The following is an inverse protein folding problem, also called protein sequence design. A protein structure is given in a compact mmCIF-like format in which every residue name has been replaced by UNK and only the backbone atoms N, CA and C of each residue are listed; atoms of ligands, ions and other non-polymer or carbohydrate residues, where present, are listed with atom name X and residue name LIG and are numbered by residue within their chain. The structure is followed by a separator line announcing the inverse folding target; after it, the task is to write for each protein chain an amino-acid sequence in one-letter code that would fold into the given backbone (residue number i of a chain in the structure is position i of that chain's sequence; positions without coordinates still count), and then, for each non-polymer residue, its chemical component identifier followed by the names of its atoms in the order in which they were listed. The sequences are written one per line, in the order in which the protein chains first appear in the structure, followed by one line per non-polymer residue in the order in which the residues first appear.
data_IF_487638693026
#
_entry.id   IF_487638693026
#
_cell.length_a   1.000
_cell.length_b   1.000
_cell.length_c   1.000
_cell.angle_alpha   90.00
_cell.angle_beta   90.00
_cell.angle_gamma   90.00
#
_symmetry.space_group_name_H-M   'P 1'
#
loop_
_entity.id
_entity.type
_entity.pdbx_description
1 polymer ?
#
# COMPACT_ATOMS: atom_id res chain seq x y z
N UNK A 1 29.97 16.60 -6.62
CA UNK A 1 28.79 17.68 -5.90
C UNK A 1 27.35 17.60 -5.53
N UNK A 2 27.03 16.51 -4.98
CA UNK A 2 26.01 16.16 -5.02
C UNK A 2 25.35 14.55 -4.39
N UNK A 3 25.92 14.36 -2.76
CA UNK A 3 25.40 13.15 -1.66
C UNK A 3 25.13 13.83 -0.55
N UNK A 4 25.39 15.05 -0.07
CA UNK A 4 25.33 15.81 1.22
C UNK A 4 23.57 16.04 1.35
N UNK A 5 22.84 16.27 0.24
CA UNK A 5 21.35 16.76 0.10
C UNK A 5 20.82 15.97 0.70
N UNK A 6 20.69 14.34 0.54
CA UNK A 6 19.27 13.38 0.78
C UNK A 6 19.64 13.06 2.29
N UNK A 7 20.64 13.49 3.14
CA UNK A 7 20.73 13.04 4.35
C UNK A 7 19.68 13.45 5.79
N UNK A 8 19.06 14.73 5.42
CA UNK A 8 18.65 15.18 6.94
C UNK A 8 17.00 15.15 6.30
N UNK A 9 16.29 15.04 5.15
CA UNK A 9 15.05 14.25 5.02
C UNK A 9 14.85 12.92 4.91
N UNK A 10 15.95 11.96 4.53
CA UNK A 10 15.82 10.57 5.23
C UNK A 10 15.96 10.31 6.44
N UNK A 11 16.53 10.83 7.51
CA UNK A 11 16.56 11.38 9.08
C UNK A 11 14.91 11.26 9.53
N UNK A 12 14.57 12.52 8.78
CA UNK A 12 12.60 12.61 9.13
C UNK A 12 11.74 12.16 8.83
N UNK A 13 12.07 11.17 7.56
CA UNK A 13 11.12 10.11 7.11
C UNK A 13 11.02 9.07 7.98
N UNK A 14 12.47 8.48 8.98
CA UNK A 14 12.81 7.69 9.77
C UNK A 14 11.96 7.35 11.19
N UNK A 15 10.93 8.79 11.46
CA UNK A 15 10.34 9.21 12.58
C UNK A 15 8.98 8.77 12.39
N UNK A 16 8.68 8.47 11.11
CA UNK A 16 7.12 8.04 11.14
C UNK A 16 6.41 7.12 12.00
N UNK A 17 5.01 7.10 12.43
CA UNK A 17 4.63 5.98 12.76
C UNK A 17 3.67 6.06 11.68
N UNK A 18 3.70 4.75 10.84
CA UNK A 18 2.29 4.11 10.39
C UNK A 18 1.63 2.99 11.04
N UNK A 19 0.38 3.72 11.41
CA UNK A 19 -0.33 2.67 12.45
C UNK A 19 -1.41 3.39 13.86
N UNK A 20 -2.69 2.72 13.73
CA UNK A 20 -3.76 3.35 14.60
C UNK A 20 -2.92 2.91 15.91
N UNK A 21 -1.87 2.06 16.04
CA UNK A 21 -1.74 2.14 17.56
C UNK A 21 -0.85 3.54 18.17
N UNK A 22 -2.06 3.51 19.35
CA UNK A 22 -1.39 4.43 20.60
C UNK A 22 0.35 4.43 20.63
N UNK A 23 0.97 5.04 20.16
CA UNK A 23 2.26 5.18 20.49
C UNK A 23 2.33 5.54 22.05
N UNK A 24 2.86 4.62 22.98
CA UNK A 24 3.50 4.92 24.01
C UNK A 24 4.50 6.07 24.01
N UNK A 25 3.88 7.26 25.12
CA UNK A 25 5.43 8.39 25.08
C UNK A 25 6.38 7.69 25.60
N UNK A 26 7.79 8.01 25.09
CA UNK A 26 8.90 7.73 26.21
C UNK A 26 8.73 8.29 26.97
N UNK A 27 8.29 8.45 28.48
CA UNK A 27 8.74 9.18 29.76
C UNK A 27 10.08 8.53 30.11
N UNK A 28 10.94 9.68 29.46
CA UNK A 28 11.87 10.50 29.72
C UNK A 28 12.90 11.01 28.97
N UNK A 29 12.97 11.93 28.98
CA UNK A 29 14.27 12.92 28.18
C UNK A 29 13.80 14.20 28.59
N UNK A 30 14.90 14.34 29.53
CA UNK A 30 14.88 15.62 30.18
C UNK A 30 16.02 16.62 29.29
N UNK A 31 15.45 17.66 28.72
CA UNK A 31 16.58 18.22 28.38
C UNK A 31 15.76 19.91 28.21
N UNK A 32 16.06 20.72 29.10
CA UNK A 32 15.33 22.11 29.25
C UNK A 32 14.09 22.57 28.67
N UNK A 33 13.16 22.44 28.87
CA UNK A 33 11.92 22.72 28.25
C UNK A 33 11.96 24.27 28.24
N UNK A 34 12.11 24.74 27.86
CA UNK A 34 12.02 26.30 27.37
C UNK A 34 10.44 26.40 27.46
N UNK A 35 9.77 26.49 28.34
CA UNK A 35 8.37 26.54 28.45
C UNK A 35 7.35 28.09 28.07
N UNK A 36 8.33 28.79 27.01
CA UNK A 36 7.64 30.10 26.76
C UNK A 36 6.57 29.62 25.84
N UNK A 37 5.33 30.20 25.88
CA UNK A 37 4.56 29.77 25.28
C UNK A 37 4.04 30.28 23.41
N UNK A 38 3.64 30.20 22.35
CA UNK A 38 4.69 30.71 21.34
C UNK A 38 3.52 31.63 21.11
N UNK A 39 3.97 32.63 20.27
CA UNK A 39 3.18 33.80 20.43
C UNK A 39 1.56 33.60 19.70
N UNK A 40 0.85 34.19 19.36
CA UNK A 40 0.09 34.31 18.71
C UNK A 40 -0.20 34.38 16.91
N UNK A 41 0.56 35.15 16.48
CA UNK A 41 1.58 34.85 15.26
C UNK A 41 1.45 33.53 14.61
N UNK A 42 2.42 32.74 15.60
CA UNK A 42 3.65 31.31 15.39
C UNK A 42 1.86 30.54 15.62
N UNK A 43 0.87 30.20 16.47
CA UNK A 43 0.02 29.54 16.89
C UNK A 43 -1.03 28.96 15.97
N UNK A 44 -1.14 30.64 15.38
CA UNK A 44 -2.25 30.28 14.03
C UNK A 44 -1.39 29.86 12.52
N UNK A 45 -0.64 30.08 12.49
CA UNK A 45 0.67 28.85 11.60
C UNK A 45 0.66 27.72 11.43
N UNK A 46 0.60 27.37 12.70
CA UNK A 46 0.78 25.87 13.42
C UNK A 46 0.45 24.47 12.69
N UNK A 47 -0.90 25.07 11.97
CA UNK A 47 -1.43 23.74 11.33
C UNK A 47 -1.25 23.71 9.84
N UNK A 48 -0.69 24.51 9.28
CA UNK A 48 -0.13 24.78 7.95
C UNK A 48 1.92 24.35 8.21
N UNK A 49 2.54 24.32 9.28
CA UNK A 49 3.36 23.40 9.21
C UNK A 49 3.73 22.24 9.88
N UNK A 50 1.96 21.68 10.11
CA UNK A 50 1.84 20.34 10.70
C UNK A 50 2.05 19.96 9.11
N UNK A 51 1.32 20.60 8.46
CA UNK A 51 1.06 19.71 6.94
C UNK A 51 2.17 19.73 6.60
N UNK A 52 3.05 20.87 6.27
CA UNK A 52 4.08 21.27 5.49
C UNK A 52 5.07 19.83 6.08
N UNK A 53 4.99 19.43 7.01
CA UNK A 53 5.99 18.21 7.32
C UNK A 53 5.09 16.90 7.55
N UNK A 54 4.05 16.97 7.99
CA UNK A 54 3.20 15.76 7.81
C UNK A 54 3.26 14.59 6.70
N UNK A 55 3.65 15.09 5.95
CA UNK A 55 3.58 14.30 4.26
C UNK A 55 5.06 14.40 4.13
N UNK A 56 6.14 15.35 5.12
CA UNK A 56 7.39 15.06 4.43
C UNK A 56 7.89 15.55 3.05
N UNK A 57 6.97 15.96 2.07
CA UNK A 57 6.88 16.55 0.70
C UNK A 57 6.96 17.95 0.64
N UNK A 58 7.41 18.86 0.97
CA UNK A 58 7.55 19.87 0.44
C UNK A 58 8.29 20.35 -1.01
N UNK A 59 7.74 21.01 -2.17
CA UNK A 59 8.59 21.56 -3.25
C UNK A 59 9.36 22.71 -2.79
N UNK A 60 10.64 22.91 -3.21
CA UNK A 60 11.05 24.35 -3.18
C UNK A 60 10.07 25.33 -3.61
N UNK A 61 9.00 25.30 -4.72
CA UNK A 61 8.49 25.85 -5.51
C UNK A 61 7.28 26.62 -3.76
N UNK A 62 6.57 25.47 -3.51
CA UNK A 62 5.72 25.72 -2.22
C UNK A 62 6.46 26.04 -1.01
N UNK A 63 7.45 26.13 -0.72
CA UNK A 63 8.45 26.91 0.10
C UNK A 63 8.48 28.06 -0.23
N UNK A 64 9.21 28.37 -1.19
CA UNK A 64 9.25 29.87 -1.52
C UNK A 64 7.77 30.80 -1.58
N UNK A 65 6.76 29.84 -1.74
CA UNK A 65 5.63 30.79 -2.03
C UNK A 65 5.40 30.83 -0.20
N UNK A 66 4.96 30.14 0.46
CA UNK A 66 5.17 29.98 1.87
C UNK A 66 5.76 30.93 2.55
N UNK A 67 7.19 31.32 2.09
CA UNK A 67 7.80 32.29 2.77
C UNK A 67 7.92 33.74 2.03
N UNK A 68 7.16 33.55 0.92
CA UNK A 68 6.94 35.03 0.20
C UNK A 68 5.32 35.52 1.15
N UNK A 69 4.22 34.40 0.98
CA UNK A 69 3.25 34.84 1.87
C UNK A 69 3.41 35.15 3.20
N UNK A 70 4.12 34.35 3.97
CA UNK A 70 4.87 34.75 5.26
C UNK A 70 5.26 35.86 5.64
N UNK A 71 6.29 36.37 5.01
CA UNK A 71 7.05 37.63 4.64
C UNK A 71 6.08 39.00 4.51
N UNK A 72 4.93 38.81 3.82
CA UNK A 72 4.17 39.68 3.83
C UNK A 72 3.18 39.92 4.81
N UNK A 73 3.15 39.29 5.94
CA UNK A 73 2.09 39.60 6.82
C UNK A 73 2.55 40.63 7.87
N UNK A 74 1.77 41.55 7.85
CA UNK A 74 2.19 42.67 8.56
C UNK A 74 2.28 42.18 10.41
N UNK A 75 0.77 41.00 10.71
CA UNK A 75 0.56 40.76 11.71
C UNK A 75 2.14 39.91 12.67
N UNK A 76 2.49 39.64 11.77
CA UNK A 76 4.40 38.67 12.02
C UNK A 76 4.72 39.66 12.62
N UNK A 77 5.62 39.44 13.99
CA UNK A 77 6.61 40.10 14.22
C UNK A 77 8.35 40.04 13.30
N UNK A 78 9.62 40.18 13.25
CA UNK A 78 10.66 40.34 12.47
C UNK A 78 10.75 39.23 12.83
N UNK A 79 11.30 38.60 14.21
CA UNK A 79 11.89 37.39 15.10
C UNK A 79 10.89 36.75 14.46
N UNK A 80 9.66 36.60 14.54
CA UNK A 80 8.27 35.21 14.08
C UNK A 80 8.75 34.91 13.06
N UNK A 81 9.10 35.81 11.57
CA UNK A 81 8.93 35.72 10.59
C UNK A 81 10.68 34.98 10.25
N UNK A 82 11.15 35.07 10.86
CA UNK A 82 12.66 34.49 11.01
C UNK A 82 12.34 32.85 11.17
N UNK A 83 11.88 32.62 12.35
CA UNK A 83 11.67 31.83 13.18
C UNK A 83 10.63 30.75 12.39
N UNK A 84 9.90 31.17 11.53
CA UNK A 84 9.01 30.08 10.71
C UNK A 84 9.99 30.02 9.49
N UNK A 85 11.15 31.09 8.74
CA UNK A 85 11.66 30.70 7.81
C UNK A 85 12.65 29.62 8.20
N UNK A 86 13.35 29.35 9.34
CA UNK A 86 13.85 28.25 9.89
C UNK A 86 13.79 26.78 9.83
N UNK A 87 11.97 26.99 10.57
CA UNK A 87 11.17 26.05 10.17
C UNK A 87 10.71 25.30 8.99
N UNK A 88 10.77 26.21 7.96
CA UNK A 88 10.03 26.03 6.56
C UNK A 88 12.52 25.75 5.65
N UNK A 89 13.05 25.66 5.90
CA UNK A 89 13.75 25.14 5.66
C UNK A 89 14.41 23.81 5.78
N UNK A 90 14.08 22.89 4.31
CA UNK A 90 14.13 21.72 4.18
C UNK A 90 15.75 20.92 4.45
N UNK A 91 16.68 21.81 4.34
CA UNK A 91 18.18 21.46 4.93
C UNK A 91 18.04 21.18 6.71
N UNK A 92 17.59 22.10 7.34
CA UNK A 92 17.11 22.45 8.56
C UNK A 92 16.03 22.46 8.94
N UNK A 93 15.29 21.15 9.26
CA UNK A 93 13.67 20.39 9.40
C UNK A 93 13.69 20.35 10.88
N UNK A 94 12.50 21.14 11.24
CA UNK A 94 12.19 21.71 12.82
C UNK A 94 12.63 19.54 13.51
N UNK A 95 13.17 19.57 14.71
CA UNK A 95 13.72 18.50 15.16
C UNK A 95 11.86 17.60 15.88
N UNK A 96 12.16 16.32 16.10
CA UNK A 96 10.74 15.97 16.67
C UNK A 96 10.37 16.40 17.76
N UNK A 97 10.91 16.88 18.71
CA UNK A 97 10.26 17.57 19.69
C UNK A 97 9.29 18.65 19.66
N UNK A 98 10.05 19.51 18.60
CA UNK A 98 9.29 20.23 18.31
C UNK A 98 8.60 20.34 17.09
N UNK A 99 8.44 19.23 16.01
CA UNK A 99 6.89 18.58 15.82
C UNK A 99 6.22 18.34 16.88
N UNK A 100 6.56 17.69 17.38
CA UNK A 100 5.42 17.27 18.26
C UNK A 100 4.40 18.07 19.45
N UNK A 101 5.72 19.06 19.93
CA UNK A 101 5.04 20.37 20.89
C UNK A 101 4.16 21.03 19.62
N UNK A 102 4.04 21.50 18.18
CA UNK A 102 2.62 22.07 17.68
C UNK A 102 1.94 21.47 17.58
N UNK A 103 2.13 19.77 16.80
CA UNK A 103 0.83 18.89 16.86
C UNK A 103 0.11 18.65 18.92
N UNK A 104 0.73 19.10 20.17
CA UNK A 104 0.29 19.29 21.28
C UNK A 104 -0.84 20.45 21.64
N UNK A 105 -0.16 21.17 20.94
CA UNK A 105 -0.88 22.72 20.93
C UNK A 105 -1.85 22.73 20.24
N UNK A 106 -1.98 22.32 18.93
CA UNK A 106 -3.32 22.23 17.57
C UNK A 106 -4.35 21.14 18.43
N UNK A 107 -3.93 20.04 18.99
CA UNK A 107 -5.26 18.93 19.51
C UNK A 107 -5.34 19.86 20.76
N UNK A 108 -4.96 20.30 21.69
CA UNK A 108 -5.26 21.57 22.61
C UNK A 108 -5.98 22.25 22.61
N UNK A 109 -5.30 23.11 21.65
CA UNK A 109 -6.69 23.84 21.61
C UNK A 109 -7.42 23.86 20.44
N UNK A 110 -7.70 23.15 19.66
CA UNK A 110 -8.72 22.12 19.07
C UNK A 110 -9.94 21.47 20.07
N UNK A 111 -9.46 20.98 21.28
CA UNK A 111 -10.20 20.30 22.15
C UNK A 111 -11.32 21.57 22.60
N UNK A 112 -10.93 22.41 22.75
CA UNK A 112 -11.23 23.70 23.41
C UNK A 112 -12.34 24.22 22.56
N UNK A 113 -12.38 24.32 21.20
CA UNK A 113 -13.18 24.67 19.78
C UNK A 113 -14.45 23.71 19.62
N UNK A 114 -15.41 24.16 19.40
CA UNK A 114 -16.56 23.33 19.23
C UNK A 114 -16.53 23.30 17.35
N UNK A 115 -16.44 22.22 16.83
CA UNK A 115 -16.64 21.87 15.43
C UNK A 115 -15.42 21.95 14.84
N UNK A 116 -14.34 22.22 15.56
CA UNK A 116 -12.70 22.07 14.73
C UNK A 116 -12.58 21.08 13.45
N UNK A 117 -13.01 20.01 13.88
CA UNK A 117 -13.13 18.85 12.58
C UNK A 117 -13.55 19.36 11.38
N UNK A 118 -14.48 20.52 11.22
CA UNK A 118 -15.15 20.87 10.41
C UNK A 118 -14.45 22.22 10.12
N UNK A 119 -13.22 22.88 10.30
CA UNK A 119 -12.60 24.22 10.31
C UNK A 119 -11.91 23.48 8.85
N UNK A 120 -11.03 24.31 7.93
CA UNK A 120 -9.91 24.64 7.52
C UNK A 120 -8.61 24.85 8.23
N UNK A 121 -7.59 24.77 7.53
CA UNK A 121 -6.42 24.95 8.10
C UNK A 121 -6.43 26.49 8.71
N UNK A 122 -6.63 27.28 7.80
CA UNK A 122 -6.70 28.61 8.27
C UNK A 122 -7.54 29.38 8.91
N UNK A 123 -9.11 28.39 8.92
CA UNK A 123 -10.09 29.14 10.04
C UNK A 123 -9.44 28.13 11.71
N UNK A 124 -8.93 26.80 11.62
CA UNK A 124 -8.55 26.30 12.73
C UNK A 124 -7.38 27.07 13.25
N UNK A 125 -6.34 28.05 12.31
CA UNK A 125 -5.08 28.86 12.86
C UNK A 125 -5.40 30.06 13.33
N UNK A 126 -6.15 30.87 12.78
CA UNK A 126 -7.01 31.96 13.71
C UNK A 126 -7.92 31.65 14.75
N UNK A 127 -9.06 30.62 14.79
CA UNK A 127 -9.25 30.42 16.08
C UNK A 127 -8.54 29.63 17.33
N UNK A 128 -7.08 29.24 16.87
CA UNK A 128 -6.23 29.05 17.86
C UNK A 128 -5.27 29.98 18.36
N UNK A 129 -5.16 31.18 17.43
CA UNK A 129 -4.67 32.82 17.84
C UNK A 129 -5.72 33.20 18.82
N UNK A 130 -7.14 33.06 18.11
CA UNK A 130 -7.99 33.93 19.26
C UNK A 130 -8.16 33.34 20.88
N UNK A 131 -8.24 32.05 20.44
CA UNK A 131 -7.96 30.66 21.97
C UNK A 131 -6.92 31.42 22.96
N UNK A 132 -5.71 31.68 21.78
CA UNK A 132 -4.72 32.29 23.38
C UNK A 132 -4.77 33.07 23.87
N UNK A 133 -5.44 34.44 23.68
CA UNK A 133 -5.63 35.31 24.40
C UNK A 133 -5.18 36.53 24.51
N UNK A 134 -4.75 36.60 22.88
CA UNK A 134 -3.74 37.67 22.39
C UNK A 134 -4.69 38.82 21.22
N UNK A 135 -4.96 39.57 21.03
CA UNK A 135 -5.57 40.41 20.44
C UNK A 135 -5.00 40.31 18.92
N UNK A 136 -6.01 39.34 18.31
CA UNK A 136 -5.86 38.47 17.30
C UNK A 136 -5.16 38.96 15.54
N UNK A 137 -4.56 38.12 15.51
CA UNK A 137 -4.73 38.34 13.64
C UNK A 137 -6.11 38.23 13.48
N UNK A 138 -5.69 39.69 11.66
CA UNK A 138 -7.26 40.46 11.56
C UNK A 138 -8.14 39.63 10.60
N UNK A 139 -9.37 39.50 10.09
CA UNK A 139 -9.86 39.36 8.46
C UNK A 139 -8.82 39.20 7.45
N UNK A 140 -7.71 39.97 7.67
CA UNK A 140 -6.76 39.87 6.79
C UNK A 140 -5.80 38.81 6.76
N UNK A 141 -5.26 38.47 8.20
CA UNK A 141 -4.76 37.08 8.39
C UNK A 141 -5.51 35.84 7.80
N UNK A 142 -6.45 35.67 8.21
CA UNK A 142 -7.86 34.83 7.53
C UNK A 142 -7.56 34.17 6.38
N UNK A 143 -7.53 35.63 5.51
CA UNK A 143 -7.08 35.99 4.30
C UNK A 143 -6.32 35.05 3.50
N UNK A 144 -5.07 35.64 4.13
CA UNK A 144 -3.89 35.45 3.59
C UNK A 144 -3.50 34.14 4.15
N UNK A 145 -3.83 33.09 5.46
CA UNK A 145 -3.85 31.67 5.45
C UNK A 145 -4.87 31.08 4.98
N UNK A 146 -5.75 31.35 4.58
CA UNK A 146 -6.64 30.88 2.90
C UNK A 146 -5.71 30.54 2.19
N UNK A 147 -5.89 31.52 1.18
CA UNK A 147 -4.58 31.99 -0.06
C UNK A 147 -3.37 30.94 0.20
N UNK A 148 -2.61 30.58 1.15
CA UNK A 148 -1.37 29.88 1.10
C UNK A 148 -2.26 28.04 1.71
N UNK A 149 -3.54 28.00 2.41
CA UNK A 149 -4.45 27.02 1.99
C UNK A 149 -4.15 26.47 0.60
N UNK A 150 -4.94 27.48 -0.12
CA UNK A 150 -5.14 26.97 -1.60
C UNK A 150 -4.06 26.86 -2.41
N UNK A 151 -2.73 27.74 -2.29
CA UNK A 151 -1.61 27.51 -2.70
C UNK A 151 -0.82 26.06 -2.94
N UNK A 152 -0.89 25.53 -1.50
CA UNK A 152 -0.69 24.14 -0.70
C UNK A 152 -1.15 23.16 -1.73
N UNK A 153 -2.49 23.39 -2.41
CA UNK A 153 -3.51 22.47 -3.00
C UNK A 153 -3.66 21.07 -2.26
N UNK A 154 -4.21 21.25 -0.85
CA UNK A 154 -4.66 20.53 0.30
C UNK A 154 -6.25 20.63 0.54
N UNK A 155 -6.63 19.91 0.78
CA UNK A 155 -7.69 19.46 0.94
C UNK A 155 -7.91 19.75 2.76
N UNK A 156 -7.73 20.89 2.92
CA UNK A 156 -7.30 21.38 4.57
C UNK A 156 -8.23 20.66 5.83
N UNK A 157 -9.82 20.60 5.37
CA UNK A 157 -11.18 20.21 6.21
C UNK A 157 -10.08 18.64 6.53
N UNK A 158 -9.87 17.75 5.41
CA UNK A 158 -9.71 17.09 5.81
C UNK A 158 -8.61 16.39 6.72
N UNK A 159 -7.48 17.23 6.44
CA UNK A 159 -6.43 17.54 6.97
C UNK A 159 -6.79 17.58 8.60
N UNK A 160 -7.68 18.62 8.99
CA UNK A 160 -7.86 18.97 10.07
C UNK A 160 -8.38 18.02 10.57
N UNK A 161 -9.68 17.15 9.79
CA UNK A 161 -10.01 15.86 10.39
C UNK A 161 -9.10 14.68 11.06
N UNK A 162 -8.09 14.47 10.17
CA UNK A 162 -6.92 13.38 11.02
C UNK A 162 -6.34 14.04 12.00
N UNK A 163 -6.04 15.57 11.99
CA UNK A 163 -4.68 15.79 13.13
C UNK A 163 -5.67 16.04 14.20
N UNK A 164 -7.12 16.32 13.99
CA UNK A 164 -7.80 16.44 15.43
C UNK A 164 -8.21 15.43 15.92
N UNK A 165 -8.54 14.13 15.23
CA UNK A 165 -8.91 12.70 15.47
C UNK A 165 -10.72 12.38 15.88
N UNK A 166 -10.81 13.66 15.55
CA UNK A 166 -12.46 14.02 15.23
C UNK A 166 -13.25 13.44 13.69
N UNK A 167 -14.31 12.21 13.73
CA UNK A 167 -14.93 11.58 13.01
C UNK A 167 -16.07 12.58 13.14
N UNK A 168 -16.69 13.23 12.30
CA UNK A 168 -18.13 13.96 12.37
C UNK A 168 -18.89 12.48 12.77
N UNK A 169 -20.03 12.35 13.92
CA UNK A 169 -21.16 11.00 13.77
C UNK A 169 -21.12 11.41 12.29
N UNK A 170 -21.57 9.98 11.74
CA UNK A 170 -22.46 9.70 10.23
C UNK A 170 -23.17 10.88 10.18
N UNK A 171 -23.23 12.00 9.23
CA UNK A 171 -24.34 12.55 9.46
C UNK A 171 -25.83 11.88 9.29
N UNK A 172 -26.68 12.20 9.96
CA UNK A 172 -27.83 11.31 9.79
C UNK A 172 -28.27 11.54 8.06
N UNK A 173 -28.25 10.44 6.93
CA UNK A 173 -28.23 10.52 5.86
C UNK A 173 -29.65 10.46 5.92
N UNK A 174 -30.48 11.14 6.56
CA UNK A 174 -31.78 11.62 6.14
C UNK A 174 -32.00 12.63 4.91
N UNK A 175 -30.61 12.30 4.05
CA UNK A 175 -30.77 12.86 2.23
C UNK A 175 -32.48 12.22 1.74
N UNK A 176 -32.73 13.24 0.86
CA UNK A 176 -33.59 12.93 0.09
C UNK A 176 -33.72 11.49 -0.83
N UNK A 177 -34.16 10.52 -0.50
CA UNK A 177 -33.74 9.20 -1.19
C UNK A 177 -34.13 9.54 -3.16
N UNK A 178 -33.46 9.86 -3.46
CA UNK A 178 -33.42 10.37 -5.25
C UNK A 178 -34.15 8.94 -5.70
N UNK A 179 -35.40 8.93 -6.19
CA UNK A 179 -35.46 7.58 -6.81
C UNK A 179 -34.81 7.14 -7.49
N UNK A 180 -33.70 6.56 -7.74
CA UNK A 180 -33.03 5.96 -8.81
C UNK A 180 -33.59 3.98 -8.96
N UNK A 181 -33.46 4.10 -10.33
CA UNK A 181 -33.94 2.98 -10.98
C UNK A 181 -32.65 1.77 -10.49
N UNK A 182 -32.95 0.90 -10.19
CA UNK A 182 -31.78 0.10 -9.57
C UNK A 182 -31.55 -0.81 -11.06
N UNK A 183 -32.27 -1.07 -11.41
CA UNK A 183 -32.10 -2.19 -12.39
C UNK A 183 -31.03 -1.61 -13.56
N UNK A 184 -31.49 0.10 -14.24
CA UNK A 184 -31.25 0.50 -15.29
C UNK A 184 -29.74 1.43 -14.95
N UNK A 185 -29.48 1.58 -13.61
CA UNK A 185 -28.31 1.38 -12.88
C UNK A 185 -27.15 0.51 -12.74
N UNK A 186 -27.45 -0.47 -12.56
CA UNK A 186 -26.90 -1.89 -12.96
C UNK A 186 -26.83 -2.15 -13.97
N UNK A 187 -27.41 -2.10 -15.07
CA UNK A 187 -27.34 -2.08 -16.46
C UNK A 187 -26.18 -1.41 -16.97
N UNK A 188 -26.17 0.15 -16.77
CA UNK A 188 -25.32 0.75 -16.85
C UNK A 188 -24.13 0.66 -16.37
N UNK A 189 -23.64 0.25 -15.10
CA UNK A 189 -22.16 0.34 -14.30
C UNK A 189 -21.66 -1.63 -14.90
N UNK A 190 -22.78 -2.53 -15.12
CA UNK A 190 -22.43 -3.66 -15.82
C UNK A 190 -21.92 -3.76 -17.63
N UNK A 191 -23.05 -2.93 -18.27
CA UNK A 191 -22.50 -2.73 -19.10
C UNK A 191 -22.91 -4.20 -20.51
N UNK A 192 -21.70 -4.63 -21.21
CA UNK A 192 -21.81 -5.16 -21.98
C UNK A 192 -21.66 -6.54 -21.32
N UNK A 193 -20.59 -6.34 -20.29
CA UNK A 193 -20.38 -7.55 -19.51
C UNK A 193 -21.34 -8.22 -18.58
N UNK A 194 -22.34 -8.15 -18.44
CA UNK A 194 -23.38 -7.86 -17.31
C UNK A 194 -23.90 -9.64 -16.92
N UNK A 195 -24.10 -10.49 -18.44
CA UNK A 195 -24.51 -12.07 -18.90
C UNK A 195 -23.20 -12.64 -17.69
N UNK A 196 -21.59 -11.99 -17.89
CA UNK A 196 -20.75 -12.55 -17.52
C UNK A 196 -20.55 -12.42 -15.55
N UNK A 197 -21.09 -10.93 -15.34
CA UNK A 197 -21.11 -10.65 -13.96
C UNK A 197 -21.91 -11.78 -13.40
N UNK A 198 -23.38 -11.41 -13.93
CA UNK A 198 -24.33 -12.47 -13.34
C UNK A 198 -23.71 -13.74 -13.43
N UNK A 199 -23.43 -14.40 -14.00
CA UNK A 199 -22.95 -15.79 -13.48
C UNK A 199 -22.35 -15.81 -12.63
N UNK A 200 -21.22 -15.30 -12.21
CA UNK A 200 -20.26 -14.57 -11.05
C UNK A 200 -21.08 -14.59 -9.74
N UNK A 201 -22.15 -13.62 -9.55
CA UNK A 201 -22.45 -13.57 -8.62
C UNK A 201 -23.67 -14.27 -8.17
N UNK A 202 -24.30 -15.21 -9.14
CA UNK A 202 -25.02 -16.40 -9.30
C UNK A 202 -24.52 -17.00 -8.74
N UNK A 203 -22.75 -17.64 -9.02
CA UNK A 203 -21.57 -18.87 -8.42
C UNK A 203 -21.92 -18.02 -6.82
N UNK A 204 -21.16 -17.12 -6.57
CA UNK A 204 -20.40 -16.94 -5.24
C UNK A 204 -22.10 -16.63 -4.37
N UNK A 205 -23.34 -16.59 -5.05
CA UNK A 205 -24.61 -17.06 -4.18
C UNK A 205 -24.97 -17.95 -3.12
N UNK A 206 -23.87 -19.40 -4.20
CA UNK A 206 -23.90 -21.03 -3.46
C UNK A 206 -23.77 -20.89 -2.53
N UNK A 207 -24.12 -22.12 -1.80
CA UNK A 207 -23.64 -22.61 0.00
C UNK A 207 -22.51 -22.25 0.00
N UNK A 208 -21.62 -22.82 -1.17
CA UNK A 208 -20.30 -23.44 -0.89
C UNK A 208 -19.40 -22.16 -0.76
N UNK A 209 -20.13 -21.03 -1.21
CA UNK A 209 -19.48 -19.29 -0.60
C UNK A 209 -19.70 -19.02 0.57
N UNK A 210 -20.57 -19.81 1.30
CA UNK A 210 -21.11 -18.67 2.76
C UNK A 210 -19.74 -18.76 3.38
N UNK A 211 -19.90 -16.99 3.77
CA UNK A 211 -18.70 -16.26 4.46
C UNK A 211 -18.71 -17.02 5.82
N UNK A 212 -17.62 -17.51 6.89
CA UNK A 212 -18.04 -17.69 8.09
C UNK A 212 -18.59 -17.02 9.00
N UNK A 213 -19.16 -17.14 9.99
CA UNK A 213 -20.49 -15.85 10.75
C UNK A 213 -19.32 -15.61 11.90
N UNK A 214 -18.52 -16.51 12.35
CA UNK A 214 -17.59 -15.83 13.80
C UNK A 214 -16.15 -15.62 12.80
N UNK A 215 -15.45 -15.28 14.01
CA UNK A 215 -13.89 -15.14 13.67
C UNK A 215 -13.24 -16.33 13.81
N UNK A 216 -12.55 -16.38 12.17
CA UNK A 216 -12.10 -17.66 11.72
C UNK A 216 -10.66 -17.52 12.09
N UNK A 217 -9.78 -18.93 12.66
CA UNK A 217 -8.10 -18.51 12.52
C UNK A 217 -7.52 -18.70 11.00
N UNK A 218 -6.92 -18.32 11.31
CA UNK A 218 -6.13 -17.64 10.17
C UNK A 218 -5.67 -18.81 8.84
N UNK A 219 -5.43 -20.19 9.29
CA UNK A 219 -4.93 -21.37 8.52
C UNK A 219 -6.72 -21.50 7.85
N UNK A 220 -7.59 -22.11 9.09
CA UNK A 220 -8.84 -22.24 8.80
C UNK A 220 -8.85 -21.00 7.30
N UNK A 221 -9.38 -19.92 7.80
CA UNK A 221 -9.44 -19.02 6.48
C UNK A 221 -8.77 -19.00 5.28
N UNK A 222 -8.03 -19.92 4.88
CA UNK A 222 -6.36 -20.23 4.11
C UNK A 222 -6.88 -21.16 3.16
N UNK A 223 -7.80 -22.37 3.62
CA UNK A 223 -8.53 -23.60 3.32
C UNK A 223 -9.47 -23.20 2.64
N UNK A 224 -10.24 -22.49 3.65
CA UNK A 224 -11.95 -22.28 2.79
C UNK A 224 -11.60 -21.27 1.46
N UNK A 225 -10.77 -19.74 1.51
CA UNK A 225 -10.54 -19.22 -0.06
C UNK A 225 -10.23 -20.29 -0.77
N UNK A 226 -9.10 -21.21 -0.62
CA UNK A 226 -8.52 -22.31 -1.57
C UNK A 226 -9.92 -22.98 -1.64
N UNK A 227 -10.47 -23.73 -0.98
CA UNK A 227 -11.81 -23.98 -1.72
C UNK A 227 -12.44 -23.76 -2.38
N UNK A 228 -13.10 -21.98 -2.32
CA UNK A 228 -13.63 -21.13 -3.12
C UNK A 228 -13.30 -20.78 -4.43
N UNK A 229 -11.64 -20.84 -4.26
CA UNK A 229 -10.78 -20.36 -5.57
C UNK A 229 -10.69 -22.39 -6.64
N UNK A 230 -10.64 -23.25 -6.05
CA UNK A 230 -11.16 -24.09 -6.58
C UNK A 230 -12.31 -24.24 -7.29
N UNK A 231 -13.35 -23.63 -6.53
CA UNK A 231 -14.71 -23.81 -7.40
C UNK A 231 -14.55 -23.18 -8.59
N UNK A 232 -14.25 -21.45 -8.43
CA UNK A 232 -14.36 -20.76 -9.47
C UNK A 232 -13.54 -21.32 -10.84
N UNK A 233 -12.21 -22.04 -10.41
CA UNK A 233 -11.74 -23.23 -11.55
C UNK A 233 -12.24 -23.99 -11.98
N UNK A 234 -13.41 -24.87 -11.35
CA UNK A 234 -13.98 -25.90 -11.98
C UNK A 234 -15.10 -25.19 -12.76
N UNK A 235 -15.65 -24.04 -12.43
CA UNK A 235 -16.57 -23.14 -13.42
C UNK A 235 -15.67 -22.80 -14.32
N UNK A 236 -14.92 -23.05 -14.84
CA UNK A 236 -13.73 -22.27 -15.93
C UNK A 236 -13.27 -21.07 -15.62
N UNK A 237 -13.60 -20.15 -14.53
CA UNK A 237 -13.65 -18.69 -14.18
C UNK A 237 -11.85 -17.96 -14.71
N UNK A 238 -11.17 -19.29 -13.75
CA UNK A 238 -9.94 -19.16 -13.86
C UNK A 238 -9.12 -19.06 -15.02
N UNK A 239 -9.71 -19.69 -16.21
CA UNK A 239 -9.14 -19.89 -17.53
C UNK A 239 -9.41 -18.90 -19.01
N UNK A 240 -10.67 -18.43 -18.37
CA UNK A 240 -11.11 -17.62 -19.31
C UNK A 240 -10.08 -16.51 -19.98
N UNK A 241 -8.72 -15.89 -19.37
CA UNK A 241 -8.13 -15.24 -20.44
C UNK A 241 -6.87 -15.96 -20.84
N UNK A 242 -6.90 -17.46 -20.72
CA UNK A 242 -6.03 -18.65 -21.25
C UNK A 242 -6.85 -19.14 -22.70
N UNK A 243 -5.78 -19.52 -23.46
CA UNK A 243 -5.93 -20.08 -25.13
C UNK A 243 -6.71 -21.22 -24.81
N UNK A 244 -7.84 -21.67 -25.74
CA UNK A 244 -8.45 -23.17 -26.10
C UNK A 244 -7.91 -24.45 -25.42
N UNK A 245 -6.55 -24.29 -25.77
CA UNK A 245 -6.15 -25.52 -25.39
C UNK A 245 -5.35 -25.72 -23.88
N UNK A 246 -5.75 -24.57 -22.87
CA UNK A 246 -5.82 -24.68 -21.74
C UNK A 246 -7.04 -24.47 -20.87
N UNK A 247 -7.79 -24.80 -21.52
CA UNK A 247 -9.63 -24.40 -21.09
C UNK A 247 -10.10 -23.51 -21.63
N UNK A 248 -9.67 -22.04 -21.75
CA UNK A 248 -9.78 -20.84 -21.52
C UNK A 248 -10.69 -19.97 -23.33
N UNK A 249 -10.85 -19.06 -23.23
CA UNK A 249 -11.43 -18.37 -24.76
C UNK A 249 -10.22 -17.58 -25.31
N UNK A 250 -8.88 -16.64 -24.68
CA UNK A 250 -8.50 -15.74 -24.62
C UNK A 250 -9.32 -14.38 -24.57
N UNK A 251 -9.52 -14.33 -23.65
CA UNK A 251 -10.85 -13.60 -23.31
C UNK A 251 -10.09 -12.61 -21.71
N UNK A 252 -9.10 -12.08 -22.20
CA UNK A 252 -8.64 -10.86 -20.85
C UNK A 252 -9.50 -10.00 -20.55
N UNK A 253 -10.63 -9.37 -20.90
CA UNK A 253 -11.77 -8.90 -20.80
C UNK A 253 -12.81 -9.34 -19.78
N UNK A 254 -13.27 -10.04 -20.06
CA UNK A 254 -14.01 -11.34 -19.49
C UNK A 254 -12.77 -11.77 -18.15
N UNK A 255 -11.92 -11.74 -18.14
CA UNK A 255 -11.07 -11.95 -16.65
C UNK A 255 -11.14 -11.10 -16.10
N UNK A 256 -10.85 -10.14 -16.51
CA UNK A 256 -10.91 -8.66 -15.61
C UNK A 256 -12.28 -8.32 -14.94
N UNK A 257 -13.23 -8.54 -15.78
CA UNK A 257 -15.09 -8.46 -15.32
C UNK A 257 -14.74 -9.24 -14.11
N UNK A 258 -14.32 -10.61 -14.10
CA UNK A 258 -14.26 -11.85 -13.07
C UNK A 258 -13.91 -11.35 -11.95
N UNK A 259 -12.45 -11.35 -11.87
CA UNK A 259 -11.93 -10.51 -11.02
C UNK A 259 -12.78 -9.24 -10.62
N UNK A 260 -12.87 -8.45 -10.63
CA UNK A 260 -13.57 -7.61 -10.39
C UNK A 260 -15.11 -7.70 -9.53
N UNK A 261 -15.78 -8.85 -10.48
CA UNK A 261 -16.94 -9.09 -9.80
C UNK A 261 -16.54 -10.39 -8.69
N UNK A 262 -15.62 -11.03 -8.61
CA UNK A 262 -15.55 -11.49 -7.44
C UNK A 262 -15.02 -10.96 -6.24
N UNK A 263 -14.25 -9.79 -6.19
CA UNK A 263 -14.18 -8.05 -5.21
C UNK A 263 -15.38 -7.67 -4.20
N UNK A 264 -16.57 -8.46 -5.00
CA UNK A 264 -17.48 -8.41 -3.85
C UNK A 264 -17.61 -8.91 -3.35
N UNK A 265 -17.45 -10.16 -2.97
CA UNK A 265 -17.41 -11.11 -2.36
C UNK A 265 -16.54 -11.22 -1.17
N UNK A 266 -15.52 -11.23 -1.43
CA UNK A 266 -14.01 -11.87 0.08
C UNK A 266 -13.18 -11.34 -0.84
N UNK A 267 -12.10 -10.06 -0.35
CA UNK A 267 -10.85 -9.89 -1.00
C UNK A 267 -9.65 -10.72 -0.78
N UNK A 268 -10.16 -11.99 0.17
CA UNK A 268 -8.85 -12.80 0.42
C UNK A 268 -9.31 -13.79 -1.07
N UNK A 269 -10.51 -14.14 -0.97
CA UNK A 269 -10.38 -14.95 -2.63
C UNK A 269 -9.82 -14.06 -3.72
N UNK A 270 -10.32 -12.88 -3.92
CA UNK A 270 -9.86 -11.84 -5.13
C UNK A 270 -8.83 -12.02 -5.31
N UNK A 271 -7.78 -11.41 -4.15
CA UNK A 271 -5.94 -12.07 -4.26
C UNK A 271 -5.65 -13.25 -4.79
N UNK A 272 -6.24 -14.27 -4.01
CA UNK A 272 -5.76 -15.89 -4.11
C UNK A 272 -5.78 -16.25 -5.63
N UNK A 273 -7.00 -15.94 -6.10
CA UNK A 273 -7.39 -16.39 -7.81
C UNK A 273 -6.64 -15.17 -8.71
N UNK A 274 -6.69 -14.04 -8.31
CA UNK A 274 -5.78 -13.11 -8.88
C UNK A 274 -3.91 -13.97 -8.93
N UNK A 275 -3.32 -13.97 -8.19
CA UNK A 275 -1.87 -14.88 -7.52
C UNK A 275 -1.67 -16.37 -8.63
N UNK A 276 -2.80 -16.82 -8.74
CA UNK A 276 -2.95 -18.06 -9.33
C UNK A 276 -3.18 -17.68 -10.73
N UNK A 277 -3.75 -17.53 -11.36
CA UNK A 277 -4.65 -16.85 -12.49
C UNK A 277 -4.07 -15.84 -13.24
N UNK A 278 -4.00 -14.88 -12.59
CA UNK A 278 -3.95 -13.35 -13.47
C UNK A 278 -2.01 -13.84 -13.03
N UNK A 279 -1.43 -13.97 -12.03
CA UNK A 279 -0.12 -13.45 -12.09
C UNK A 279 0.85 -14.83 -12.38
N UNK A 280 0.70 -15.92 -11.95
CA UNK A 280 1.65 -17.32 -11.90
C UNK A 280 1.18 -18.00 -13.00
N UNK A 281 -0.15 -17.97 -13.55
CA UNK A 281 -0.89 -18.22 -14.75
C UNK A 281 -0.58 -17.53 -16.17
N UNK A 282 -0.85 -16.41 -15.56
CA UNK A 282 -0.18 -15.44 -16.80
C UNK A 282 1.32 -14.58 -17.11
N UNK A 283 2.39 -14.77 -16.22
CA UNK A 283 3.53 -15.33 -16.58
C UNK A 283 4.09 -16.65 -17.13
N UNK A 284 3.35 -17.34 -17.08
CA UNK A 284 3.39 -18.41 -18.32
C UNK A 284 3.00 -18.17 -19.44
N UNK A 285 1.69 -17.72 -19.12
CA UNK A 285 1.01 -17.19 -20.92
C UNK A 285 2.09 -16.54 -21.41
N UNK A 286 2.67 -15.27 -20.84
CA UNK A 286 3.07 -14.14 -21.38
C UNK A 286 4.60 -14.48 -21.87
N UNK A 287 5.39 -15.52 -21.14
CA UNK A 287 6.91 -15.36 -20.68
C UNK A 287 7.17 -16.50 -21.16
N UNK A 288 6.43 -17.49 -21.31
CA UNK A 288 6.93 -18.95 -21.50
C UNK A 288 6.87 -19.23 -22.98
N UNK A 289 7.91 -19.95 -23.42
CA UNK A 289 7.77 -20.93 -24.69
C UNK A 289 6.48 -21.55 -25.13
N UNK A 290 6.15 -22.15 -26.06
CA UNK A 290 5.07 -23.16 -26.77
C UNK A 290 4.99 -24.37 -26.18
N UNK A 291 6.36 -24.71 -25.76
CA UNK A 291 6.78 -25.43 -24.74
C UNK A 291 6.04 -25.76 -23.60
N UNK A 292 6.19 -24.82 -23.09
CA UNK A 292 6.54 -24.60 -21.40
C UNK A 292 4.39 -24.44 -21.16
N UNK A 293 4.31 -23.58 -22.00
CA UNK A 293 2.72 -23.03 -21.91
C UNK A 293 1.80 -24.41 -22.69
N UNK A 294 2.10 -24.96 -23.39
CA UNK A 294 1.56 -26.65 -23.59
C UNK A 294 1.76 -27.73 -22.18
N UNK A 295 2.90 -27.25 -21.61
CA UNK A 295 3.01 -28.05 -20.75
C UNK A 295 2.22 -27.84 -19.15
N UNK A 296 2.56 -26.52 -18.99
CA UNK A 296 2.34 -26.32 -17.51
C UNK A 296 0.61 -25.16 -17.43
N UNK A 297 0.28 -24.44 -18.62
CA UNK A 297 -0.80 -23.91 -18.30
C UNK A 297 -1.93 -24.42 -18.22
N UNK A 298 -2.84 -25.48 -19.00
CA UNK A 298 -3.53 -26.57 -18.55
C UNK A 298 -3.73 -26.59 -17.06
N UNK A 299 -2.72 -27.05 -16.62
CA UNK A 299 -2.38 -27.52 -14.96
C UNK A 299 -2.65 -26.07 -14.41
N UNK A 300 -1.78 -24.76 -14.43
CA UNK A 300 -2.50 -23.70 -13.79
C UNK A 300 -3.77 -23.08 -13.93
N UNK A 301 -4.39 -23.37 -14.82
CA UNK A 301 -5.74 -23.25 -14.77
C UNK A 301 -7.09 -24.17 -14.29
N UNK A 302 -6.65 -24.60 -14.45
CA UNK A 302 -7.20 -25.93 -13.63
C UNK A 302 -7.32 -25.50 -12.29
N UNK A 303 -6.07 -25.03 -11.62
CA UNK A 303 -6.22 -25.07 -10.31
C UNK A 303 -5.29 -26.77 -10.21
N UNK A 304 -4.94 -27.79 -10.58
CA UNK A 304 -3.96 -28.60 -10.94
C UNK A 304 -2.81 -28.63 -10.55
N UNK A 305 -2.36 -27.52 -11.26
CA UNK A 305 -1.26 -26.92 -10.41
C UNK A 305 -0.94 -25.48 -9.67
N UNK A 306 -1.01 -25.40 -8.62
CA UNK A 306 -1.27 -24.47 -7.30
C UNK A 306 0.12 -23.62 -7.79
N UNK A 307 0.44 -22.58 -7.72
CA UNK A 307 1.46 -21.50 -7.92
C UNK A 307 1.80 -20.08 -7.40
N UNK A 308 2.65 -19.48 -7.44
CA UNK A 308 2.97 -18.49 -6.75
C UNK A 308 3.50 -17.60 -8.09
N UNK A 309 3.81 -16.16 -7.55
CA UNK A 309 4.95 -15.25 -8.24
C UNK A 309 5.89 -14.02 -7.39
N UNK A 310 6.86 -15.07 -7.40
CA UNK A 310 8.24 -14.80 -6.26
C UNK A 310 8.89 -13.81 -7.21
N UNK A 311 8.42 -12.23 -7.60
CA UNK A 311 9.41 -11.39 -7.30
C UNK A 311 9.81 -10.61 -6.32
N UNK A 312 9.00 -9.77 -5.57
CA UNK A 312 9.49 -9.38 -4.18
C UNK A 312 10.42 -9.64 -3.76
N UNK A 313 11.34 -9.06 -3.39
CA UNK A 313 12.75 -9.92 -2.02
C UNK A 313 12.37 -8.55 -0.62
N UNK A 314 13.05 -8.83 0.49
CA UNK A 314 12.50 -7.97 1.38
C UNK A 314 12.85 -7.11 1.74
N UNK A 315 14.47 -6.01 0.55
CA UNK A 315 14.81 -5.10 0.57
C UNK A 315 14.82 -5.09 -0.61
N UNK A 316 13.30 -5.38 -2.28
CA UNK A 316 13.56 -5.01 -3.21
C UNK A 316 11.98 -4.97 -3.47
N UNK A 317 11.22 -4.06 -3.67
CA UNK A 317 9.82 -4.30 -3.76
C UNK A 317 9.61 -3.18 -5.21
N UNK A 318 9.81 -2.01 -4.88
CA UNK A 318 9.99 -1.14 -5.87
C UNK A 318 11.00 -1.23 -7.09
N UNK A 319 12.37 -1.23 -6.51
CA UNK A 319 13.48 -1.48 -7.33
C UNK A 319 13.44 -2.93 -7.73
N UNK A 320 12.54 -3.10 -8.66
CA UNK A 320 13.01 -5.00 -9.26
C UNK A 320 13.76 -4.59 -10.09
N UNK A 321 14.79 -4.18 -10.87
CA UNK A 321 15.84 -4.34 -11.21
C UNK A 321 17.26 -4.81 -10.51
N UNK A 322 17.28 -4.41 -9.10
CA UNK A 322 18.19 -4.85 -8.39
C UNK A 322 17.77 -5.89 -7.53
N UNK A 323 16.91 -6.69 -7.25
CA UNK A 323 16.53 -8.40 -7.02
C UNK A 323 18.28 -8.68 -7.05
N UNK A 324 18.83 -9.65 -5.50
CA UNK A 324 19.41 -9.73 -4.86
C UNK A 324 19.68 -11.69 -5.61
N UNK A 325 18.69 -12.52 -5.86
CA UNK A 325 17.77 -14.08 -5.96
C UNK A 325 18.57 -14.25 -7.30
N UNK A 326 19.48 -14.59 -7.97
CA UNK A 326 20.36 -15.37 -8.65
C UNK A 326 19.69 -16.27 -9.21
N UNK A 327 20.15 -16.86 -10.57
CA UNK A 327 19.61 -18.36 -11.66
C UNK A 327 21.21 -17.74 -12.59
N UNK A 328 21.85 -19.01 -11.90
CA UNK A 328 23.50 -18.70 -12.55
C UNK A 328 23.32 -20.19 -13.72
N UNK A 329 23.78 -20.15 -14.99
CA UNK A 329 23.68 -20.68 -15.65
C UNK A 329 24.84 -21.80 -15.58
N UNK A 330 24.40 -23.40 -15.45
CA UNK A 330 25.80 -24.46 -15.80
C UNK A 330 25.83 -24.79 -16.97
N UNK A 331 26.57 -24.83 -17.84
CA UNK A 331 26.20 -25.16 -19.32
C UNK A 331 27.14 -26.49 -19.33
N UNK A 332 27.81 -27.35 -17.88
CA UNK A 332 28.05 -28.37 -17.95
C UNK A 332 27.04 -29.90 -17.63
N UNK A 333 25.93 -29.22 -16.70
CA UNK A 333 24.67 -29.34 -17.08
C UNK A 333 23.89 -29.42 -17.59
N UNK A 334 23.70 -27.89 -18.09
CA UNK A 334 22.35 -28.03 -18.50
C UNK A 334 21.20 -27.21 -17.89
N UNK A 335 21.75 -26.68 -16.68
CA UNK A 335 20.96 -26.14 -15.45
C UNK A 335 21.57 -24.73 -15.30
N UNK A 336 19.92 -24.25 -14.95
CA UNK A 336 20.30 -23.11 -13.72
C UNK A 336 20.66 -23.33 -12.18
N UNK A 337 21.23 -22.73 -11.40
CA UNK A 337 21.33 -22.95 -10.24
C UNK A 337 20.79 -21.72 -9.73
N UNK A 338 19.38 -21.93 -9.10
CA UNK A 338 19.21 -20.68 -8.01
C UNK A 338 19.41 -20.38 -6.98
N UNK A 339 19.72 -19.52 -6.36
CA UNK A 339 20.70 -19.25 -5.03
C UNK A 339 19.95 -17.23 -4.15
N UNK A 340 19.38 -17.84 -3.02
CA UNK A 340 19.47 -16.43 -2.40
C UNK A 340 20.55 -16.16 -1.58
N UNK A 341 21.37 -14.83 -1.78
CA UNK A 341 22.89 -14.73 -1.52
C UNK A 341 22.91 -14.81 -0.13
N UNK A 342 21.98 -14.16 0.39
CA UNK A 342 21.93 -14.04 2.34
C UNK A 342 20.59 -13.88 2.82
N UNK A 343 20.52 -14.13 4.44
CA UNK A 343 19.70 -14.56 4.67
C UNK A 343 18.10 -13.03 4.66
N UNK A 344 18.50 -11.72 4.60
CA UNK A 344 17.58 -11.12 4.05
C UNK A 344 17.53 -11.15 2.96
N UNK A 345 18.37 -11.74 1.81
CA UNK A 345 17.73 -11.87 0.06
C UNK A 345 16.31 -12.34 -0.10
N UNK A 346 15.70 -13.10 1.19
CA UNK A 346 14.57 -14.16 0.05
C UNK A 346 13.54 -13.28 0.05
N UNK A 347 12.69 -13.74 -1.25
CA UNK A 347 11.58 -13.69 -2.00
C UNK A 347 10.42 -13.46 -0.25
N UNK A 348 10.00 -12.04 -0.53
CA UNK A 348 8.80 -11.71 0.63
C UNK A 348 7.75 -11.35 -0.09
N UNK A 349 6.33 -11.59 1.30
CA UNK A 349 5.13 -11.52 1.00
C UNK A 349 4.21 -12.21 -0.54
N UNK A 350 4.91 -13.27 -0.92
CA UNK A 350 4.59 -14.44 -2.03
C UNK A 350 3.47 -15.28 -1.17
N UNK A 351 1.96 -14.18 -2.27
CA UNK A 351 0.92 -15.40 -1.99
C UNK A 351 0.75 -16.91 -2.40
N UNK A 352 0.38 -17.70 -1.96
CA UNK A 352 0.17 -18.92 -1.96
C UNK A 352 1.46 -19.18 -1.70
N UNK A 353 2.33 -19.18 -1.41
CA UNK A 353 4.02 -19.64 -1.01
C UNK A 353 3.82 -20.25 0.11
N UNK A 354 3.17 -19.46 1.49
CA UNK A 354 3.11 -20.30 2.69
C UNK A 354 2.60 -22.06 3.00
N UNK A 355 1.41 -22.18 2.14
CA UNK A 355 1.11 -23.70 2.44
C UNK A 355 0.81 -24.36 0.64
N UNK A 356 0.22 -22.99 0.04
CA UNK A 356 -0.41 -24.18 -1.17
C UNK A 356 -0.05 -24.48 -2.41
N UNK A 357 1.30 -23.00 -2.94
CA UNK A 357 1.51 -23.27 -4.09
C UNK A 357 2.94 -24.11 -4.25
N UNK A 358 2.87 -25.08 -5.31
CA UNK A 358 3.80 -26.43 -5.75
C UNK A 358 5.09 -25.37 -6.62
N UNK A 359 5.12 -24.84 -7.71
CA UNK A 359 5.29 -23.89 -8.16
C UNK A 359 5.31 -23.00 -8.12
N UNK A 360 6.92 -22.11 -8.39
CA UNK A 360 6.93 -20.22 -8.27
C UNK A 360 7.47 -20.03 -9.72
N UNK A 361 6.93 -19.05 -10.10
CA UNK A 361 7.73 -18.53 -11.02
C UNK A 361 8.62 -17.13 -10.37
N UNK A 362 9.69 -17.74 -10.42
CA UNK A 362 10.81 -17.05 -9.71
C UNK A 362 11.63 -15.88 -10.25
N UNK A 363 11.54 -14.80 -9.81
CA UNK A 363 12.26 -13.78 -10.57
C UNK A 363 13.62 -13.63 -10.03
N UNK A 364 14.45 -13.81 -10.85
CA UNK A 364 16.07 -13.60 -10.67
C UNK A 364 17.02 -13.43 -11.58
N UNK A 365 18.35 -12.39 -10.99
CA UNK A 365 19.43 -12.14 -12.06
C UNK A 365 19.98 -13.50 -12.69
N UNK A 366 19.51 -13.33 -14.24
CA UNK A 366 20.43 -13.94 -14.77
C UNK A 366 22.10 -14.43 -15.19
N UNK A 367 22.62 -15.12 -14.55
CA UNK A 367 24.10 -14.72 -14.43
C UNK A 367 24.78 -15.92 -15.66
N UNK A 368 25.48 -15.30 -16.46
CA UNK A 368 25.93 -16.78 -17.72
C UNK A 368 27.20 -16.15 -17.62
N UNK A 369 28.61 -17.13 -17.46
CA UNK A 369 30.05 -17.02 -17.61
C UNK A 369 29.97 -15.90 -16.60
N UNK A 370 29.88 -15.73 -15.41
CA UNK A 370 30.13 -14.56 -14.46
C UNK A 370 29.57 -13.53 -14.62
N UNK A 371 28.98 -13.42 -16.36
CA UNK A 371 28.24 -12.17 -16.74
C UNK A 371 26.88 -12.00 -15.99
N UNK A 372 26.45 -11.16 -15.60
CA UNK A 372 24.61 -10.62 -15.40
C UNK A 372 23.96 -9.91 -16.49
N UNK A 373 22.59 -10.49 -16.64
CA UNK A 373 21.96 -9.92 -17.80
C UNK A 373 20.68 -9.39 -17.23
N UNK A 374 20.66 -9.12 -15.94
CA UNK A 374 19.16 -8.45 -15.45
C UNK A 374 18.17 -9.66 -14.92
N UNK A 375 16.96 -9.02 -14.72
CA UNK A 375 15.99 -10.15 -14.24
C UNK A 375 15.11 -10.71 -15.01
N UNK A 376 15.20 -12.31 -15.05
CA UNK A 376 14.27 -13.04 -15.74
C UNK A 376 13.37 -14.05 -15.03
N UNK A 377 12.64 -14.25 -15.56
CA UNK A 377 11.23 -15.14 -14.91
C UNK A 377 11.64 -16.82 -15.11
N UNK A 378 11.46 -17.42 -13.52
CA UNK A 378 12.44 -19.69 -13.73
C UNK A 378 11.30 -19.66 -13.40
N UNK A 379 10.54 -20.80 -13.72
CA UNK A 379 9.64 -22.24 -13.26
C UNK A 379 10.52 -23.08 -12.79
N UNK A 380 10.30 -22.72 -11.25
CA UNK A 380 10.69 -23.22 -10.18
C UNK A 380 10.02 -24.11 -8.99
N UNK A 381 9.82 -25.62 -9.28
CA UNK A 381 9.20 -26.43 -8.38
C UNK A 381 9.36 -26.11 -6.86
N UNK A 382 8.42 -25.96 -5.66
CA UNK A 382 8.91 -25.40 -4.36
C UNK A 382 8.22 -26.54 -3.64
N UNK A 383 7.76 -27.64 -3.98
CA UNK A 383 6.60 -28.18 -3.32
C UNK A 383 6.81 -29.47 -4.42
N UNK A 384 6.48 -31.40 -3.52
CA UNK A 384 6.95 -32.13 -4.27
C UNK A 384 5.03 -32.55 -4.11
N UNK A 385 4.40 -33.33 -4.50
CA UNK A 385 3.39 -33.79 -4.66
C UNK A 385 2.38 -34.01 -3.34
N UNK A 386 3.26 -34.46 -1.89
CA UNK A 386 2.66 -34.67 -0.74
C UNK A 386 3.00 -33.06 0.13
N UNK A 387 2.96 -32.10 -0.86
CA UNK A 387 3.23 -30.80 -0.26
C UNK A 387 4.53 -30.43 0.90
N UNK A 388 5.55 -31.10 0.74
CA UNK A 388 6.58 -30.46 1.48
C UNK A 388 7.37 -29.92 0.32
N UNK A 389 8.50 -29.19 1.41
CA UNK A 389 9.53 -28.69 0.50
C UNK A 389 10.37 -29.40 -0.37
N UNK A 390 10.41 -28.99 -1.45
CA UNK A 390 11.68 -29.37 -2.18
C UNK A 390 12.77 -29.60 -1.82
N UNK A 391 14.16 -30.29 -1.96
CA UNK A 391 15.60 -30.12 -1.37
C UNK A 391 16.07 -28.78 -1.82
N UNK A 392 16.76 -27.86 -1.64
CA UNK A 392 17.15 -26.35 -1.85
C UNK A 392 16.43 -25.41 -1.40
N UNK A 393 14.77 -25.85 -1.21
CA UNK A 393 13.49 -24.61 -1.08
C UNK A 393 13.26 -24.48 0.57
N UNK A 394 13.53 -23.49 0.92
CA UNK A 394 12.93 -23.07 2.23
C UNK A 394 11.97 -22.26 2.36
N UNK A 395 10.49 -22.50 3.02
CA UNK A 395 9.87 -21.49 3.23
C UNK A 395 9.12 -21.21 4.43
N UNK A 396 8.60 -19.83 4.90
CA UNK A 396 8.33 -19.48 6.35
C UNK A 396 7.20 -18.67 5.71
N UNK A 397 6.46 -18.51 6.59
CA UNK A 397 4.90 -17.89 6.79
C UNK A 397 4.86 -16.40 7.32
N UNK A 398 4.38 -15.11 6.15
CA UNK A 398 4.18 -13.99 6.66
C UNK A 398 3.67 -13.87 7.64
N UNK A 399 3.22 -14.54 8.22
CA UNK A 399 2.34 -14.68 9.89
C UNK A 399 0.85 -13.55 9.20
N UNK A 400 0.36 -13.16 10.24
CA UNK A 400 -0.89 -12.65 10.18
C UNK A 400 -0.46 -11.32 9.68
N UNK A 401 -1.22 -10.38 8.71
CA UNK A 401 -1.52 -9.75 8.20
C UNK A 401 -2.56 -8.66 8.37
N UNK A 402 -2.44 -7.32 8.41
CA UNK A 402 -3.72 -6.08 8.45
C UNK A 402 -5.04 -6.48 8.01
N UNK A 403 -4.92 -7.31 7.04
CA UNK A 403 -6.19 -8.22 5.79
C UNK A 403 -5.94 -9.02 4.99
N UNK A 404 -6.23 -9.46 4.46
CA UNK A 404 -6.49 -10.75 3.62
C UNK A 404 -6.12 -11.64 4.03
N UNK A 405 -5.96 -12.36 5.19
CA UNK A 405 -5.91 -13.81 5.94
C UNK A 405 -5.88 -15.27 5.20
N UNK A 406 -7.03 -14.75 4.41
CA UNK A 406 -7.22 -15.97 3.59
C UNK A 406 -6.17 -15.81 2.35
N UNK A 407 -5.15 -15.02 2.28
CA UNK A 407 -3.88 -15.46 1.09
C UNK A 407 -2.74 -15.60 2.31
N UNK A 408 -2.59 -16.89 1.98
CA UNK A 408 -0.93 -17.44 2.42
C UNK A 408 0.48 -17.09 2.14
N UNK A 409 0.70 -15.72 2.04
CA UNK A 409 1.81 -15.34 1.96
C UNK A 409 2.72 -15.92 2.65
N UNK A 410 3.92 -16.24 1.98
CA UNK A 410 4.83 -16.65 2.31
C UNK A 410 7.09 -15.89 1.60
N UNK A 411 7.71 -16.71 2.38
CA UNK A 411 8.98 -16.09 2.22
C UNK A 411 9.68 -17.46 1.72
N UNK A 412 10.53 -17.15 0.68
CA UNK A 412 11.19 -18.61 -0.27
C UNK A 412 12.61 -18.12 0.19
N UNK A 413 13.43 -19.03 0.39
CA UNK A 413 14.81 -18.84 0.02
C UNK A 413 15.25 -20.24 -0.56
N UNK A 414 16.26 -19.87 -1.76
CA UNK A 414 16.87 -21.29 -2.51
C UNK A 414 17.98 -21.42 -1.90
N UNK A 415 18.70 -22.68 -1.91
CA UNK A 415 19.99 -23.33 -1.54
C UNK A 415 20.36 -23.62 -2.54
N UNK A 416 21.04 -23.20 -3.76
CA UNK A 416 21.86 -24.11 -4.70
C UNK A 416 20.64 -25.10 -5.80
N UNK A 417 19.41 -24.27 -5.52
CA UNK A 417 18.59 -24.91 -6.50
C UNK A 417 18.82 -25.66 -8.15
N UNK A 418 19.23 -26.39 -7.87
CA UNK A 418 19.10 -26.87 -10.02
C UNK A 418 17.70 -26.95 -10.12
N UNK A 419 17.32 -26.16 -11.31
CA UNK A 419 16.53 -26.13 -12.55
C UNK A 419 16.76 -26.87 -14.15
N UNK A 420 16.03 -27.30 -14.94
CA UNK A 420 16.60 -27.39 -16.24
C UNK A 420 16.59 -26.02 -16.81
N UNK A 421 17.43 -25.81 -17.62
CA UNK A 421 17.79 -24.88 -19.06
C UNK A 421 16.30 -23.95 -19.83
#
# INVERSE_FOLDING_TARGET
MTAAREAPLRRWLSFRPYGTERAHMPETASAHEDHTPYSAGIVSVLPFLYIAWADGLLTPTQIEEINTRVAAQSWLSPDERERLRGWLDPEHPPDATTYYRWVRQIKASAHDMPSAAQKSLAELGVDMARLAGVDGPTDEAQRALAEIEEALGVVGREAVRELVGERPPAADAAGEVLPVEVAGLRAALDGRLAPLRDRIRTLLCDPAFRYPETETPTEEMREIVLGWTRRLADHGVGAVAFPEYAGGHDDLEGFIASFETIAYHDLSLTIKFGVQFGLFGGAIRALGSDAQKRTYLPDAASLALPGCFAMTERGHGSNVRDLQTTATYDAAAQEFVVRTPTEPDHKEWIGNAAAHARMATVFAQLVIVGQGYGVHAFLVPIRNRAGETIPGVRIGDSGHKLGLNGVDNGRIWFADLRIPR
#
